data_IF_192436569271
#
_entry.id   IF_192436569271
#
_cell.length_a   1.000
_cell.length_b   1.000
_cell.length_c   1.000
_cell.angle_alpha   90.00
_cell.angle_beta   90.00
_cell.angle_gamma   90.00
#
_symmetry.space_group_name_H-M   'P 1'
#
loop_
_entity.id
_entity.type
_entity.pdbx_description
1 polymer ?
#
# COMPACT_ATOMS: atom_id res chain seq x y z
N UNK A 1 -24.19 0.62 14.91
CA UNK A 1 -23.35 -0.22 13.83
C UNK A 1 -21.76 -0.14 14.22
N UNK A 2 -20.97 -0.85 14.20
CA UNK A 2 -19.24 -1.10 14.83
C UNK A 2 -19.04 -0.27 14.00
N UNK A 3 -17.68 0.98 13.82
CA UNK A 3 -17.12 1.66 13.09
C UNK A 3 -16.10 0.89 12.73
N UNK A 4 -15.61 0.89 11.49
CA UNK A 4 -14.77 0.28 10.45
C UNK A 4 -13.34 0.29 11.06
N UNK A 5 -12.62 -0.66 11.70
CA UNK A 5 -11.74 -0.75 12.44
C UNK A 5 -10.18 -1.28 11.61
N UNK A 6 -8.99 -0.36 11.93
CA UNK A 6 -7.99 -0.28 11.02
C UNK A 6 -6.59 -0.45 11.83
N UNK A 7 -6.00 -1.48 11.66
CA UNK A 7 -4.51 -1.23 12.26
C UNK A 7 -3.86 -1.40 11.24
N UNK A 8 -3.05 0.08 11.45
CA UNK A 8 -1.88 0.37 10.23
C UNK A 8 -0.56 0.15 10.68
N UNK A 9 0.31 -0.81 9.98
CA UNK A 9 1.27 -1.22 10.44
C UNK A 9 2.71 -0.80 9.37
N UNK A 10 3.27 0.29 10.30
CA UNK A 10 4.07 1.43 9.79
C UNK A 10 5.18 1.14 10.43
N UNK A 11 6.47 0.67 9.76
CA UNK A 11 7.71 0.35 10.12
C UNK A 11 8.54 1.45 9.66
N UNK A 12 9.59 1.62 10.16
CA UNK A 12 9.78 3.50 10.26
C UNK A 12 10.83 3.28 8.80
N UNK A 13 10.21 4.29 8.19
CA UNK A 13 11.66 4.43 7.13
C UNK A 13 11.17 5.71 6.65
N UNK A 14 12.34 6.90 6.40
CA UNK A 14 12.43 8.04 6.12
C UNK A 14 11.77 8.40 4.38
N UNK A 15 11.98 7.15 3.56
CA UNK A 15 11.59 7.07 2.18
C UNK A 15 9.77 6.59 2.00
N UNK A 16 9.25 6.62 2.94
CA UNK A 16 7.93 5.92 3.22
C UNK A 16 7.09 6.98 3.91
N UNK A 17 7.95 7.67 4.47
CA UNK A 17 7.05 8.96 5.68
C UNK A 17 6.10 9.76 5.18
N UNK A 18 5.72 9.64 3.69
CA UNK A 18 4.90 10.80 2.92
C UNK A 18 3.80 9.94 3.10
N UNK A 19 3.69 8.96 3.37
CA UNK A 19 2.44 7.86 3.38
C UNK A 19 1.52 8.30 5.00
N UNK A 20 2.78 9.13 6.08
CA UNK A 20 1.85 9.22 7.07
C UNK A 20 0.28 9.79 6.34
N UNK A 21 0.10 10.89 5.91
CA UNK A 21 -0.72 11.75 5.43
C UNK A 21 -1.78 11.23 5.42
N UNK A 22 -2.07 9.40 4.37
CA UNK A 22 -3.07 8.53 5.03
C UNK A 22 -3.90 8.42 5.81
N UNK A 23 -2.91 7.97 6.98
CA UNK A 23 -3.17 7.71 8.35
C UNK A 23 -3.81 9.11 9.29
N UNK A 24 -3.17 9.81 8.83
CA UNK A 24 -4.07 11.47 9.69
C UNK A 24 -5.03 11.69 8.77
N UNK A 25 -5.34 11.70 7.84
CA UNK A 25 -6.50 11.87 6.39
C UNK A 25 -7.76 11.21 7.16
N UNK A 26 -7.30 9.57 7.37
CA UNK A 26 -8.13 8.86 8.10
C UNK A 26 -8.44 9.11 9.65
N UNK A 27 -8.10 9.51 10.36
CA UNK A 27 -8.11 9.99 11.50
C UNK A 27 -8.80 11.40 12.02
N UNK A 28 -8.82 12.20 11.08
CA UNK A 28 -9.22 13.61 10.66
C UNK A 28 -10.34 13.87 10.37
N UNK A 29 -11.12 13.04 9.13
CA UNK A 29 -12.41 13.45 8.43
C UNK A 29 -12.74 11.72 8.42
N UNK A 30 -12.92 11.07 9.24
CA UNK A 30 -13.74 9.53 9.62
C UNK A 30 -13.76 9.25 10.74
N UNK A 31 -15.02 8.36 10.86
CA UNK A 31 -15.21 8.07 12.27
C UNK A 31 -14.80 6.40 12.59
N UNK A 32 -13.42 5.79 12.21
CA UNK A 32 -13.10 4.85 12.02
C UNK A 32 -12.19 4.56 13.25
N UNK A 33 -12.21 3.47 14.07
CA UNK A 33 -10.99 3.62 14.99
C UNK A 33 -9.83 2.46 14.67
N UNK A 34 -8.91 3.69 14.82
CA UNK A 34 -7.46 3.74 13.88
C UNK A 34 -6.70 2.88 15.11
N UNK A 35 -5.49 2.14 15.14
CA UNK A 35 -4.77 1.63 16.05
C UNK A 35 -3.31 1.38 15.31
N UNK A 36 -2.35 2.47 14.99
CA UNK A 36 -0.92 2.42 14.59
C UNK A 36 0.03 1.75 15.30
N UNK A 37 0.82 1.01 14.65
CA UNK A 37 1.78 -0.05 14.98
C UNK A 37 3.20 0.39 14.35
N UNK A 38 3.70 1.03 14.66
CA UNK A 38 4.83 2.14 14.81
C UNK A 38 6.20 0.68 14.90
N UNK A 39 6.73 0.48 14.11
CA UNK A 39 8.02 -0.50 14.10
C UNK A 39 9.60 0.30 14.01
N UNK A 40 10.46 0.63 14.82
CA UNK A 40 11.71 1.26 14.78
C UNK A 40 12.50 -0.08 15.34
N UNK A 41 12.32 -0.81 15.63
CA UNK A 41 13.30 -1.51 16.62
C UNK A 41 13.18 -3.19 16.66
N UNK A 42 13.71 -4.09 16.62
CA UNK A 42 14.15 -5.46 16.36
C UNK A 42 12.83 -5.96 17.19
N UNK A 43 13.23 -5.79 18.84
CA UNK A 43 12.26 -5.75 19.61
C UNK A 43 10.25 -5.48 19.39
N UNK A 44 10.43 -4.80 18.80
CA UNK A 44 9.30 -4.10 18.26
C UNK A 44 8.16 -4.96 16.99
N UNK A 45 9.06 -5.51 15.79
CA UNK A 45 8.63 -6.04 14.90
C UNK A 45 8.87 -7.75 15.53
N UNK A 46 9.34 -8.39 16.86
CA UNK A 46 9.05 -9.40 17.18
C UNK A 46 7.93 -9.55 18.37
N UNK A 47 7.87 -8.60 19.01
CA UNK A 47 6.68 -8.51 19.61
C UNK A 47 5.67 -7.75 19.09
N UNK A 48 5.32 -7.51 18.17
CA UNK A 48 4.04 -7.31 17.21
C UNK A 48 3.87 -8.47 16.37
N UNK A 49 4.84 -9.18 16.02
CA UNK A 49 4.36 -10.60 14.80
C UNK A 49 3.62 -11.56 16.01
N UNK A 50 4.38 -11.53 17.40
CA UNK A 50 4.70 -12.41 18.73
C UNK A 50 3.02 -12.48 18.80
N UNK A 51 2.02 -11.24 18.81
CA UNK A 51 0.78 -10.51 19.46
C UNK A 51 -0.08 -10.46 18.26
N UNK A 52 0.19 -10.42 16.92
CA UNK A 52 -0.49 -9.70 16.21
C UNK A 52 -1.72 -10.57 16.10
N UNK A 53 -2.07 -11.82 16.06
CA UNK A 53 -3.22 -12.66 16.17
C UNK A 53 -3.80 -12.08 17.23
N UNK A 54 -3.46 -11.78 18.40
CA UNK A 54 -4.54 -11.23 19.57
C UNK A 54 -4.82 -10.23 19.24
N UNK A 55 -3.78 -9.35 19.14
CA UNK A 55 -4.24 -7.67 19.41
C UNK A 55 -4.77 -7.44 17.96
N UNK A 56 -4.79 -8.20 16.81
CA UNK A 56 -5.94 -7.72 15.91
C UNK A 56 -7.27 -8.32 15.61
N UNK A 57 -8.46 -7.57 15.89
CA UNK A 57 -9.82 -8.25 15.61
C UNK A 57 -9.54 -8.77 14.80
N UNK A 58 -10.55 -10.45 14.00
CA UNK A 58 -10.81 -10.77 13.44
C UNK A 58 -11.50 -9.44 12.39
N UNK A 59 -12.13 -9.16 12.18
CA UNK A 59 -13.26 -7.85 11.56
C UNK A 59 -12.47 -6.86 11.49
N UNK A 60 -11.18 -6.78 11.67
CA UNK A 60 -10.43 -5.75 11.45
C UNK A 60 -9.95 -5.56 9.79
N UNK A 61 -9.68 -4.20 9.21
CA UNK A 61 -8.30 -4.48 8.42
C UNK A 61 -7.19 -3.86 8.58
N UNK A 62 -6.39 -4.51 8.57
CA UNK A 62 -4.47 -4.56 8.53
C UNK A 62 -4.53 -3.96 7.29
N UNK A 63 -2.96 -2.66 7.00
CA UNK A 63 -2.74 -1.70 6.43
C UNK A 63 -1.31 -1.76 6.24
N UNK A 64 -0.85 -2.25 5.62
CA UNK A 64 0.99 -2.19 5.66
C UNK A 64 1.35 -1.11 5.03
N UNK A 65 2.34 -0.30 5.15
CA UNK A 65 2.50 1.12 4.72
C UNK A 65 4.10 0.38 5.15
N UNK A 66 4.56 0.88 3.52
CA UNK A 66 6.77 0.56 3.54
C UNK A 66 6.74 -0.08 2.13
N UNK A 67 8.05 -0.93 2.25
CA UNK A 67 8.74 -1.20 1.38
C UNK A 67 8.22 -2.90 1.05
N UNK A 68 8.03 -3.35 -0.17
CA UNK A 68 7.64 -4.70 -0.37
C UNK A 68 8.10 -5.34 -1.49
N UNK A 69 8.66 -6.57 -1.81
CA UNK A 69 9.28 -7.46 -2.58
C UNK A 69 8.03 -8.50 -3.13
N UNK A 70 7.99 -9.20 -4.11
CA UNK A 70 7.36 -10.27 -4.38
C UNK A 70 7.29 -11.13 -3.34
N UNK A 71 8.12 -11.59 -2.43
CA UNK A 71 7.82 -12.67 -1.65
C UNK A 71 8.38 -12.22 -0.06
N UNK A 72 7.87 -10.91 0.53
CA UNK A 72 7.63 -10.40 1.51
C UNK A 72 7.10 -8.90 1.64
N UNK A 73 6.77 -8.43 2.82
CA UNK A 73 6.60 -6.96 3.02
C UNK A 73 8.06 -6.88 4.20
N UNK A 74 8.77 -5.54 3.59
CA UNK A 74 9.96 -5.45 4.75
C UNK A 74 9.56 -4.47 6.18
N UNK A 75 10.60 -4.85 7.22
CA UNK A 75 10.62 -4.21 8.68
C UNK A 75 11.03 -2.74 8.11
N UNK A 76 11.28 -2.19 9.34
CA UNK A 76 12.15 -0.99 9.43
C UNK A 76 13.27 -0.69 8.74
N UNK A 77 13.83 0.32 7.94
CA UNK A 77 14.45 0.61 7.45
C UNK A 77 15.19 2.43 8.23
N UNK A 78 16.35 2.12 8.39
CA UNK A 78 17.00 3.48 9.31
C UNK A 78 18.07 3.49 9.61
N UNK A 79 18.96 4.57 9.36
CA UNK A 79 20.34 4.49 9.80
C UNK A 79 20.91 3.09 10.60
N UNK A 80 20.34 2.83 11.55
CA UNK A 80 21.02 1.98 12.48
C UNK A 80 20.72 0.69 12.88
N UNK A 81 19.42 0.41 11.67
CA UNK A 81 18.72 -0.39 11.63
C UNK A 81 18.07 -1.27 10.33
N UNK A 82 18.65 -1.83 9.77
CA UNK A 82 17.66 -2.79 8.49
C UNK A 82 17.18 -3.96 8.98
N UNK A 83 15.93 -3.77 9.26
CA UNK A 83 14.69 -4.80 9.39
C UNK A 83 14.83 -5.68 7.93
N UNK A 84 14.70 -7.10 7.32
CA UNK A 84 14.88 -7.34 6.02
C UNK A 84 13.15 -7.70 5.99
N UNK A 85 13.40 -8.46 4.92
CA UNK A 85 12.06 -9.57 4.97
C UNK A 85 11.24 -9.85 6.51
N UNK A 86 10.29 -8.83 6.21
CA UNK A 86 9.08 -8.88 7.87
C UNK A 86 8.50 -9.85 7.70
N UNK A 87 7.49 -9.44 6.92
CA UNK A 87 6.42 -10.74 6.73
C UNK A 87 6.31 -11.53 5.66
N UNK A 88 6.87 -12.69 5.44
CA UNK A 88 7.36 -13.82 4.40
C UNK A 88 6.41 -14.55 4.50
N UNK A 89 6.65 -16.05 3.57
CA UNK A 89 6.08 -16.99 3.98
C UNK A 89 5.68 -17.32 4.88
N UNK A 90 6.61 -17.80 5.81
CA UNK A 90 6.98 -18.13 7.35
C UNK A 90 6.15 -17.36 8.69
N UNK A 91 5.76 -16.21 7.79
CA UNK A 91 4.50 -15.02 8.60
C UNK A 91 3.24 -15.37 8.64
N UNK A 92 2.67 -15.83 7.72
CA UNK A 92 1.57 -15.47 6.80
C UNK A 92 -0.01 -15.59 7.70
N UNK A 93 0.04 -16.00 8.65
CA UNK A 93 -1.00 -16.61 9.72
C UNK A 93 -1.36 -14.86 9.86
N UNK A 94 -0.90 -14.06 10.42
CA UNK A 94 -1.10 -12.83 10.76
C UNK A 94 -2.11 -12.19 9.86
N UNK A 95 -2.47 -13.03 8.89
CA UNK A 95 -3.28 -12.07 7.56
C UNK A 95 -4.79 -12.92 7.90
N UNK A 96 -4.54 -14.41 8.97
CA UNK A 96 -5.54 -15.46 8.82
C UNK A 96 -7.14 -14.52 9.39
N UNK A 97 -7.79 -14.94 8.59
CA UNK A 97 -9.28 -14.27 8.58
C UNK A 97 -9.59 -12.51 8.51
N UNK A 98 -8.70 -12.02 8.26
CA UNK A 98 -8.76 -10.56 8.33
C UNK A 98 -8.55 -10.03 6.90
N UNK A 99 -8.87 -9.07 6.26
CA UNK A 99 -8.76 -8.20 5.27
C UNK A 99 -7.56 -7.38 5.32
N UNK A 100 -6.64 -7.25 3.78
CA UNK A 100 -5.50 -6.81 4.03
C UNK A 100 -5.21 -5.87 2.80
N UNK A 101 -5.03 -4.59 2.93
CA UNK A 101 -4.04 -3.94 2.06
C UNK A 101 -2.46 -3.39 2.21
N UNK A 102 -2.12 -4.25 1.14
CA UNK A 102 -0.60 -3.74 1.18
C UNK A 102 -0.18 -2.78 0.34
N UNK A 103 -0.10 -1.46 0.91
CA UNK A 103 0.29 -0.64 0.24
C UNK A 103 1.88 -0.63 0.24
N UNK A 104 2.41 -1.32 -0.75
CA UNK A 104 4.05 -1.97 -0.62
C UNK A 104 4.35 -2.15 -2.21
N UNK A 105 5.89 -1.64 -2.47
CA UNK A 105 6.10 -2.43 -3.73
C UNK A 105 5.43 -4.06 -4.13
N UNK A 106 5.54 -4.10 -5.25
CA UNK A 106 4.80 -5.51 -5.99
C UNK A 106 4.05 -6.30 -4.63
N UNK A 107 3.45 -6.21 -3.88
CA UNK A 107 2.55 -6.47 -3.09
C UNK A 107 1.45 -7.55 -3.41
N UNK A 108 0.94 -7.63 -4.90
CA UNK A 108 0.23 -7.93 -5.94
C UNK A 108 0.64 -9.75 -5.85
N UNK A 109 2.39 -9.16 -6.50
CA UNK A 109 2.65 -10.70 -6.39
C UNK A 109 2.78 -11.43 -5.40
N UNK A 110 3.38 -10.44 -4.08
CA UNK A 110 2.92 -11.41 -2.71
C UNK A 110 1.76 -12.04 -2.91
N UNK A 111 0.52 -11.16 -2.83
CA UNK A 111 -0.92 -11.36 -2.51
C UNK A 111 -1.07 -12.50 -3.73
N UNK A 112 -0.20 -12.82 -4.66
CA UNK A 112 -0.64 -14.19 -5.50
C UNK A 112 0.06 -14.91 -5.20
N UNK A 113 1.04 -15.02 -4.82
CA UNK A 113 1.72 -15.94 -4.35
C UNK A 113 1.25 -16.81 -3.35
N UNK A 114 1.18 -16.17 -2.11
CA UNK A 114 1.01 -16.36 -0.38
C UNK A 114 -0.72 -16.27 -0.06
N UNK A 115 -1.26 -15.37 -1.09
CA UNK A 115 -2.57 -14.61 -0.26
C UNK A 115 -3.65 -15.87 0.02
N UNK A 116 -3.24 -17.18 -0.68
CA UNK A 116 -4.49 -18.02 -0.40
C UNK A 116 -4.08 -18.71 0.87
N UNK A 117 -2.77 -18.63 0.82
CA UNK A 117 -2.36 -19.72 1.94
C UNK A 117 -1.92 -18.93 3.23
N UNK A 118 -2.41 -17.53 3.39
CA UNK A 118 -2.85 -16.86 4.54
C UNK A 118 -3.67 -16.85 5.29
N UNK A 119 -4.76 -17.40 4.32
CA UNK A 119 -6.42 -17.85 4.82
C UNK A 119 -6.73 -16.62 5.05
N UNK A 120 -6.55 -15.14 4.41
CA UNK A 120 -7.02 -13.69 4.58
C UNK A 120 -8.21 -14.07 4.22
N UNK A 121 -9.00 -13.22 4.60
CA UNK A 121 -10.45 -12.78 3.92
C UNK A 121 -10.54 -12.54 2.81
N UNK A 122 -9.53 -11.80 2.55
CA UNK A 122 -9.51 -10.66 1.13
C UNK A 122 -8.68 -9.48 1.19
N UNK A 123 -7.61 -9.52 0.43
CA UNK A 123 -6.11 -8.77 -0.16
C UNK A 123 -6.58 -7.52 -1.21
N UNK A 124 -5.74 -6.35 -0.89
CA UNK A 124 -5.57 -5.54 -1.88
C UNK A 124 -4.00 -5.22 -1.95
N UNK A 125 -3.32 -5.75 -3.13
CA UNK A 125 -1.90 -5.47 -3.42
C UNK A 125 -1.91 -4.61 -4.66
N UNK A 126 -0.59 -4.02 -4.73
CA UNK A 126 -0.31 -2.85 -5.51
C UNK A 126 0.86 -3.25 -6.50
N UNK A 127 1.02 -2.98 -7.39
CA UNK A 127 2.39 -3.20 -8.38
C UNK A 127 4.01 -2.80 -7.66
N UNK A 128 4.42 -3.10 -8.81
CA UNK A 128 6.20 -2.11 -8.47
C UNK A 128 5.96 -0.34 -8.46
N UNK A 129 5.82 0.04 -7.23
CA UNK A 129 5.18 1.66 -6.73
C UNK A 129 6.86 2.37 -7.31
N UNK A 130 7.00 2.89 -8.16
CA UNK A 130 8.39 4.09 -7.99
C UNK A 130 7.97 5.49 -7.78
N UNK A 131 8.26 5.42 -6.18
CA UNK A 131 7.80 5.93 -5.21
C UNK A 131 9.36 6.67 -4.77
N UNK A 132 10.65 6.03 -4.97
CA UNK A 132 11.88 6.61 -4.26
C UNK A 132 12.66 7.43 -6.07
N UNK A 133 13.45 8.47 -5.29
CA UNK A 133 14.53 8.91 -6.05
C UNK A 133 15.91 7.66 -6.21
N UNK A 134 16.14 7.05 -5.11
CA UNK A 134 16.78 5.79 -5.03
C UNK A 134 16.18 5.24 -6.18
N UNK A 135 15.31 4.97 -6.59
CA UNK A 135 15.37 4.06 -7.28
C UNK A 135 15.62 4.79 -9.39
N UNK A 136 15.16 5.46 -9.59
CA UNK A 136 15.75 6.60 -10.11
C UNK A 136 17.33 6.35 -10.68
N UNK A 137 18.10 5.86 -9.58
CA UNK A 137 19.66 5.83 -9.51
C UNK A 137 19.64 4.70 -9.55
N UNK A 138 19.34 3.89 -8.93
CA UNK A 138 19.30 2.23 -8.95
C UNK A 138 18.06 1.11 -9.42
N UNK A 139 18.02 1.35 -10.75
CA UNK A 139 16.38 0.77 -11.17
C UNK A 139 16.75 -0.73 -10.90
N UNK A 140 15.91 -1.24 -10.08
CA UNK A 140 15.48 -3.18 -11.16
C UNK A 140 15.36 -3.45 -12.18
N UNK A 141 14.50 -2.53 -13.01
CA UNK A 141 14.00 -2.44 -14.27
C UNK A 141 14.22 -1.09 -14.95
N UNK A 142 15.47 -0.91 -15.53
CA UNK A 142 15.68 0.26 -15.91
C UNK A 142 15.02 1.03 -16.87
N UNK A 143 14.18 0.01 -18.12
CA UNK A 143 13.24 0.49 -18.89
C UNK A 143 12.07 0.88 -18.02
N UNK A 144 11.69 0.83 -16.89
CA UNK A 144 10.45 1.76 -16.22
C UNK A 144 11.24 2.72 -15.97
N UNK A 145 11.90 3.25 -15.63
CA UNK A 145 12.37 5.02 -15.11
C UNK A 145 13.41 5.12 -16.16
N UNK A 146 13.17 5.01 -17.66
CA UNK A 146 13.64 5.37 -18.67
C UNK A 146 12.74 7.12 -18.77
N UNK A 147 13.62 7.95 -18.53
CA UNK A 147 12.53 9.30 -18.27
C UNK A 147 12.06 9.77 -17.47
N UNK A 148 11.74 8.95 -16.30
CA UNK A 148 11.33 9.26 -15.12
C UNK A 148 12.16 10.33 -14.55
N UNK A 149 11.60 11.75 -14.46
CA UNK A 149 11.88 12.89 -13.26
C UNK A 149 11.85 12.66 -11.97
N UNK A 150 12.56 12.96 -10.60
CA UNK A 150 12.10 13.13 -9.68
C UNK A 150 10.75 14.14 -9.29
N UNK A 151 10.09 14.85 -10.40
CA UNK A 151 9.14 15.76 -10.19
C UNK A 151 8.21 14.59 -10.50
N UNK A 152 8.19 13.87 -11.65
CA UNK A 152 7.23 12.96 -11.70
C UNK A 152 7.19 11.79 -10.40
N UNK A 153 8.01 11.21 -10.08
CA UNK A 153 7.87 10.81 -8.65
C UNK A 153 7.59 11.17 -7.72
N UNK A 154 7.17 12.72 -7.44
CA UNK A 154 6.88 13.26 -5.98
C UNK A 154 5.32 13.82 -6.73
N UNK A 155 5.07 13.93 -8.04
CA UNK A 155 3.52 14.01 -8.52
C UNK A 155 2.21 12.70 -8.48
N UNK A 156 3.71 11.55 -8.60
CA UNK A 156 3.06 10.11 -8.29
C UNK A 156 2.73 9.72 -6.97
N UNK A 157 3.50 10.21 -6.48
CA UNK A 157 3.49 10.15 -4.94
C UNK A 157 2.02 11.07 -4.24
N UNK A 158 2.01 11.90 -4.39
CA UNK A 158 1.07 12.90 -4.35
C UNK A 158 -0.20 12.31 -5.00
N UNK A 159 -0.57 11.87 -5.90
CA UNK A 159 -1.91 10.78 -6.82
C UNK A 159 -2.13 9.98 -6.10
N UNK A 160 -0.87 9.29 -5.85
CA UNK A 160 -1.40 7.62 -4.91
C UNK A 160 -1.88 8.13 -3.30
N UNK A 161 -1.77 9.18 -2.53
CA UNK A 161 -1.89 9.55 -1.84
C UNK A 161 -3.04 9.85 -1.50
N UNK A 162 -3.61 11.35 -2.55
CA UNK A 162 -4.70 11.22 -2.97
C UNK A 162 -5.98 10.03 -3.14
N UNK A 163 -5.56 8.91 -4.33
CA UNK A 163 -6.20 8.31 -4.68
C UNK A 163 -6.70 7.17 -2.87
N UNK A 164 -5.78 6.89 -2.34
CA UNK A 164 -5.84 6.15 -1.25
C UNK A 164 -6.86 6.80 -0.07
N UNK A 165 -6.42 8.01 0.26
CA UNK A 165 -6.86 8.91 1.43
C UNK A 165 -8.60 8.84 0.89
N UNK A 166 -8.75 9.39 -0.28
CA UNK A 166 -9.99 9.26 -0.59
C UNK A 166 -11.19 8.03 -1.22
N UNK A 167 -10.38 7.17 -0.82
CA UNK A 167 -10.64 5.55 -1.52
C UNK A 167 -11.38 4.97 -0.10
N UNK A 168 -10.55 5.16 1.02
CA UNK A 168 -10.39 4.72 2.25
C UNK A 168 -11.49 5.49 3.06
N UNK A 169 -11.56 6.58 2.95
CA UNK A 169 -12.72 7.63 3.56
C UNK A 169 -14.31 7.48 2.68
N UNK A 170 -14.51 7.04 1.40
CA UNK A 170 -15.56 6.49 0.56
C UNK A 170 -16.14 4.99 1.26
N UNK A 171 -14.95 4.22 1.49
CA UNK A 171 -14.57 3.26 2.12
C UNK A 171 -15.49 3.06 3.79
N UNK A 172 -15.28 3.84 4.31
CA UNK A 172 -15.82 4.37 5.92
C UNK A 172 -16.86 5.14 5.46
N UNK A 173 -17.00 6.00 5.29
CA UNK A 173 -17.96 6.71 5.52
C UNK A 173 -19.65 6.78 4.55
N UNK A 174 -19.47 5.72 3.71
CA UNK A 174 -20.21 5.12 2.36
C UNK A 174 -20.70 3.76 3.16
N UNK A 175 -19.96 2.87 4.20
CA UNK A 175 -20.14 1.69 4.19
C UNK A 175 -19.93 0.29 3.44
N UNK A 176 -19.04 0.44 2.67
CA UNK A 176 -18.75 0.05 1.30
C UNK A 176 -18.21 -1.90 1.71
N UNK A 177 -18.43 -2.28 0.66
CA UNK A 177 -17.63 -3.81 1.07
C UNK A 177 -16.21 -3.54 0.07
N UNK A 178 -15.19 -4.64 0.96
CA UNK A 178 -14.02 -4.56 0.64
C UNK A 178 -13.29 -4.28 -0.90
N UNK A 179 -14.58 -5.10 -1.48
CA UNK A 179 -14.29 -5.07 -3.31
C UNK A 179 -14.72 -3.83 -3.47
N UNK A 180 -16.19 -3.10 -3.10
CA UNK A 180 -15.97 -2.08 -3.41
C UNK A 180 -14.92 -0.67 -3.15
N UNK A 181 -14.47 -0.75 -2.12
CA UNK A 181 -13.01 -0.35 -1.91
C UNK A 181 -11.69 -0.45 -3.24
N UNK A 182 -11.54 -1.64 -3.46
CA UNK A 182 -10.94 -1.71 -4.64
C UNK A 182 -11.04 -1.06 -5.37
N UNK A 183 -12.25 -1.19 -5.96
CA UNK A 183 -12.78 -0.76 -7.09
C UNK A 183 -13.34 1.24 -7.24
N UNK A 184 -13.05 1.83 -6.00
CA UNK A 184 -12.59 2.82 -5.62
C UNK A 184 -11.57 3.44 -6.02
N UNK A 185 -11.00 2.46 -6.00
CA UNK A 185 -9.13 2.43 -6.10
C UNK A 185 -8.96 2.81 -7.38
N UNK A 186 -9.48 1.95 -8.26
CA UNK A 186 -9.37 1.56 -9.68
C UNK A 186 -10.05 3.00 -10.45
N UNK A 187 -10.99 3.19 -10.08
CA UNK A 187 -11.83 4.39 -10.53
C UNK A 187 -11.32 5.61 -10.47
N UNK A 188 -10.28 6.12 -9.28
CA UNK A 188 -9.86 7.39 -9.09
C UNK A 188 -8.56 7.05 -9.91
N UNK A 189 -7.53 5.77 -10.18
CA UNK A 189 -6.57 5.60 -10.87
C UNK A 189 -7.14 6.11 -12.19
N UNK A 190 -7.59 5.60 -12.44
CA UNK A 190 -8.40 5.81 -14.01
C UNK A 190 -8.84 7.27 -14.55
N UNK A 191 -9.52 8.08 -13.34
CA UNK A 191 -9.89 9.19 -13.66
C UNK A 191 -8.54 9.71 -13.99
N UNK A 192 -7.84 9.76 -12.92
CA UNK A 192 -6.11 10.40 -12.50
C UNK A 192 -5.52 10.14 -14.22
N UNK A 193 -5.33 8.73 -14.87
CA UNK A 193 -5.08 8.35 -15.71
C UNK A 193 -5.72 9.27 -17.62
N UNK A 194 -7.25 9.16 -17.14
CA UNK A 194 -7.63 10.28 -18.24
C UNK A 194 -7.70 11.66 -18.01
N UNK A 195 -7.64 12.03 -17.18
CA UNK A 195 -7.59 13.52 -17.12
C UNK A 195 -5.95 13.74 -17.17
N UNK A 196 -4.77 13.33 -17.28
CA UNK A 196 -3.85 13.15 -17.51
C UNK A 196 -3.33 13.45 -19.01
N UNK A 197 -4.02 12.14 -19.72
CA UNK A 197 -3.92 11.83 -21.07
C UNK A 197 -4.37 13.42 -22.19
N UNK A 198 -5.92 13.79 -21.50
CA UNK A 198 -7.08 14.61 -22.02
C UNK A 198 -6.33 16.05 -21.92
N UNK A 199 -5.19 15.87 -20.90
CA UNK A 199 -4.68 17.56 -21.00
C UNK A 199 -3.16 17.52 -21.37
N UNK A 200 -2.48 16.23 -22.05
CA UNK A 200 -1.62 15.69 -22.56
C UNK A 200 -1.51 15.13 -24.12
N UNK A 201 -2.90 15.26 -24.33
CA UNK A 201 -3.43 14.49 -25.85
C UNK A 201 -2.28 14.23 -27.50
N UNK A 202 -1.15 15.46 -27.14
CA UNK A 202 -0.08 15.69 -28.38
C UNK A 202 1.68 15.26 -27.88
N UNK A 203 1.54 14.60 -26.68
CA UNK A 203 3.14 14.50 -25.94
C UNK A 203 3.45 12.51 -25.85
N UNK A 204 2.47 12.06 -26.65
CA UNK A 204 2.94 10.47 -26.30
C UNK A 204 2.78 9.96 -25.08
N UNK A 205 3.23 8.60 -25.12
CA UNK A 205 3.60 7.83 -23.18
C UNK A 205 4.69 8.62 -22.52
N UNK A 206 4.65 9.59 -21.95
CA UNK A 206 4.99 10.64 -20.99
C UNK A 206 5.26 9.76 -19.75
N UNK A 207 6.54 9.75 -19.27
CA UNK A 207 6.69 8.71 -18.11
C UNK A 207 5.51 8.41 -16.86
N UNK A 208 5.21 9.48 -16.51
CA UNK A 208 4.40 9.84 -15.15
C UNK A 208 2.80 8.81 -16.13
N UNK A 209 2.26 9.17 -17.35
CA UNK A 209 1.33 8.71 -17.48
C UNK A 209 1.88 7.04 -17.55
N UNK A 210 2.77 6.42 -17.93
CA UNK A 210 2.95 5.27 -17.51
C UNK A 210 3.06 4.67 -16.29
N UNK A 211 3.47 5.60 -15.50
CA UNK A 211 3.50 4.83 -14.03
C UNK A 211 1.91 5.11 -13.66
N UNK A 212 1.06 5.95 -13.54
CA UNK A 212 -0.24 5.60 -13.56
C UNK A 212 -1.05 4.62 -14.20
N UNK A 213 -0.55 3.99 -15.41
CA UNK A 213 -1.18 3.13 -16.04
C UNK A 213 -0.51 1.51 -15.65
N UNK A 214 0.31 1.76 -15.31
CA UNK A 214 1.23 0.50 -14.43
C UNK A 214 0.60 0.46 -13.16
N UNK A 215 0.11 1.36 -12.34
CA UNK A 215 -0.98 1.65 -11.28
C UNK A 215 -1.92 1.15 -11.48
N UNK A 216 -3.00 1.32 -12.52
CA UNK A 216 -4.36 0.76 -13.04
C UNK A 216 -4.17 -0.57 -13.11
N UNK A 217 -3.32 -1.02 -14.18
CA UNK A 217 -3.37 -2.41 -14.57
C UNK A 217 -3.01 -3.56 -13.44
N UNK A 218 -1.82 -3.38 -12.45
CA UNK A 218 -1.04 -3.55 -11.58
C UNK A 218 -2.00 -3.91 -9.70
N UNK A 219 -2.78 -3.25 -9.74
CA UNK A 219 -3.48 -3.51 -8.53
C UNK A 219 -4.51 -4.54 -8.38
N UNK A 220 -4.19 -5.35 -7.57
CA UNK A 220 -5.08 -6.96 -7.89
C UNK A 220 -5.93 -6.84 -6.04
N UNK A 221 -7.00 -7.84 -6.21
CA UNK A 221 -7.90 -8.22 -5.85
C UNK A 221 -7.91 -9.75 -5.26
N UNK A 222 -7.74 -9.79 -3.94
CA UNK A 222 -8.19 -11.90 -3.69
C UNK A 222 -9.00 -11.73 -2.90
N UNK A 223 -9.75 -12.60 -3.05
CA UNK A 223 -11.27 -12.50 -1.86
C UNK A 223 -12.11 -12.95 -2.42
N UNK A 224 -13.02 -13.86 -1.45
CA UNK A 224 -14.32 -13.76 -1.69
C UNK A 224 -15.51 -12.69 -1.83
#
# INVERSE_FOLDING_TARGET
>A
MDSANFHFVFPKDETTDFLQEVIDHIIDNTEANVTIHRLSTVDEHVNFFANAQTLIPRNATIMFMGHGMSYAVSGAHTPDLTYGPYVSENQLSIFKDRKVVLLTCRSNEYLNNYGLESGLKAGIGFPNLITDDYELIHPDEPERVNGVTNQNVKDFRRCLLDIIKFSLEDYINLELSFYQLFKRIQIRVQRHLIGFYTNNRNLGKLPYGKMLYDLNHGIEFIGN
#
